data_IF_252647470055
#
_entry.id   IF_252647470055
#
_cell.length_a   1.000
_cell.length_b   1.000
_cell.length_c   1.000
_cell.angle_alpha   90.00
_cell.angle_beta   90.00
_cell.angle_gamma   90.00
#
_symmetry.space_group_name_H-M   'P 1'
#
loop_
_entity.id
_entity.type
_entity.pdbx_description
1 polymer ?
#
# COMPACT_ATOMS: atom_id res chain seq x y z
N UNK A 1 -11.74 -7.70 5.60
CA UNK A 1 -10.47 -6.92 4.30
C UNK A 1 -10.80 -5.80 4.18
N UNK A 2 -11.53 -5.07 3.60
CA UNK A 2 -11.64 -3.83 3.53
C UNK A 2 -11.05 -2.85 4.60
N UNK A 3 -11.68 -2.72 5.80
CA UNK A 3 -11.29 -2.19 6.88
C UNK A 3 -9.42 -2.59 7.38
N UNK A 4 -8.94 -4.22 6.95
CA UNK A 4 -7.86 -4.22 7.19
C UNK A 4 -7.05 -3.93 6.06
N UNK A 5 -7.28 -3.72 4.79
CA UNK A 5 -6.78 -3.04 3.72
C UNK A 5 -6.06 -1.75 4.03
N UNK A 6 -7.55 -0.94 4.57
CA UNK A 6 -7.20 0.49 4.90
C UNK A 6 -6.56 0.94 6.16
N UNK A 7 -6.52 -0.35 7.34
CA UNK A 7 -5.75 0.18 8.34
C UNK A 7 -4.38 0.21 7.67
N UNK A 8 -3.79 -0.81 7.01
CA UNK A 8 -2.58 -1.18 6.71
C UNK A 8 -1.60 0.02 5.42
N UNK A 9 -2.83 0.64 4.82
CA UNK A 9 -2.14 2.15 3.86
C UNK A 9 -2.25 3.07 4.87
N UNK A 10 -2.94 3.21 5.65
CA UNK A 10 -3.02 4.21 6.55
C UNK A 10 -1.59 4.02 7.86
N UNK A 11 -1.57 3.09 8.47
CA UNK A 11 0.11 2.67 8.84
C UNK A 11 0.46 3.18 8.06
N UNK A 12 1.04 2.78 6.76
CA UNK A 12 2.14 3.02 5.52
C UNK A 12 1.86 4.53 5.51
N UNK A 13 1.21 5.48 5.31
CA UNK A 13 1.26 7.22 5.24
C UNK A 13 1.60 7.84 6.70
N UNK A 14 1.16 7.04 8.10
CA UNK A 14 1.27 7.71 8.95
C UNK A 14 3.09 7.26 9.26
N UNK A 15 4.10 5.80 8.38
CA UNK A 15 5.13 5.85 8.58
C UNK A 15 6.41 6.89 8.00
N UNK A 16 5.60 6.81 6.53
CA UNK A 16 5.82 8.65 6.14
C UNK A 16 6.11 10.20 7.11
N UNK A 17 4.39 10.42 7.35
CA UNK A 17 4.15 11.58 8.16
C UNK A 17 5.27 11.37 9.27
N UNK A 18 5.79 10.25 9.89
CA UNK A 18 6.91 10.10 11.17
C UNK A 18 8.12 10.64 10.40
N UNK A 19 8.49 10.34 9.13
CA UNK A 19 9.84 11.26 8.92
C UNK A 19 9.89 12.41 8.20
N UNK A 20 8.24 13.26 8.60
CA UNK A 20 8.42 14.70 8.26
C UNK A 20 8.19 14.76 6.57
N UNK A 21 8.02 13.86 5.65
CA UNK A 21 8.08 13.57 4.53
C UNK A 21 9.18 14.16 4.08
N UNK A 22 10.72 14.00 4.69
CA UNK A 22 11.91 14.75 4.46
C UNK A 22 12.56 13.64 3.71
N UNK A 23 11.99 12.34 4.00
CA UNK A 23 12.55 11.30 3.62
C UNK A 23 12.53 11.27 1.44
N UNK A 24 11.21 11.85 1.42
CA UNK A 24 10.74 12.02 0.61
C UNK A 24 11.40 13.01 -0.81
N UNK A 25 11.23 14.45 -0.10
CA UNK A 25 11.90 15.31 -0.23
C UNK A 25 13.10 15.36 -0.64
N UNK A 26 14.16 14.34 -0.56
CA UNK A 26 15.68 14.39 -0.28
C UNK A 26 15.40 13.40 -1.75
N UNK A 27 14.84 12.41 -2.13
CA UNK A 27 14.35 11.38 -2.94
C UNK A 27 14.26 12.46 -4.01
N UNK A 28 13.02 13.58 -3.79
CA UNK A 28 12.45 13.77 -5.27
C UNK A 28 13.93 15.09 -5.27
N UNK A 29 15.03 15.12 -4.63
CA UNK A 29 16.22 16.22 -5.29
C UNK A 29 17.12 15.52 -5.46
N UNK A 30 17.04 14.22 -5.77
CA UNK A 30 18.10 13.95 -6.45
C UNK A 30 19.07 13.29 -5.85
N UNK A 31 18.91 13.77 -4.61
CA UNK A 31 20.00 13.11 -3.19
C UNK A 31 19.81 11.68 -1.85
N UNK A 32 20.48 10.79 -2.14
CA UNK A 32 20.18 10.00 -1.50
C UNK A 32 19.79 8.71 -1.64
N UNK A 33 20.32 7.68 -2.29
CA UNK A 33 19.92 6.63 -2.70
C UNK A 33 19.97 5.52 -1.26
N UNK A 34 20.34 5.82 -0.39
CA UNK A 34 20.36 5.53 1.31
C UNK A 34 18.98 5.61 1.93
N UNK A 35 18.26 7.16 1.63
CA UNK A 35 16.93 7.41 1.71
C UNK A 35 16.04 6.51 1.52
N UNK A 36 15.99 6.25 -0.20
CA UNK A 36 15.30 5.54 -0.91
C UNK A 36 15.53 4.08 -0.11
N UNK A 37 16.15 3.58 0.13
CA UNK A 37 16.53 2.41 1.07
C UNK A 37 16.16 2.12 2.35
N UNK A 38 16.03 3.14 2.76
CA UNK A 38 15.76 3.17 4.36
C UNK A 38 13.78 3.50 3.78
N UNK A 39 13.65 4.02 3.38
CA UNK A 39 12.16 3.75 2.85
C UNK A 39 11.25 2.66 2.82
N UNK A 40 12.36 2.34 1.53
CA UNK A 40 11.75 0.74 1.35
C UNK A 40 11.83 -0.08 2.05
N UNK A 41 12.80 -0.57 2.84
CA UNK A 41 13.16 -1.58 3.78
C UNK A 41 12.25 -1.30 5.45
N UNK A 42 11.86 -0.28 5.77
CA UNK A 42 11.22 -0.01 7.08
C UNK A 42 9.88 0.44 6.79
N UNK A 43 9.53 0.73 5.94
CA UNK A 43 8.28 1.52 5.19
C UNK A 43 7.20 0.38 4.48
N UNK A 44 7.46 0.51 3.15
CA UNK A 44 7.40 0.03 1.82
C UNK A 44 7.03 -1.55 2.26
N UNK A 45 7.83 -2.47 2.58
CA UNK A 45 8.17 -3.47 2.59
C UNK A 45 7.40 -3.97 3.50
N UNK A 46 7.47 -3.68 4.77
CA UNK A 46 6.79 -4.34 5.89
C UNK A 46 5.15 -4.37 5.80
N UNK A 47 4.78 -3.16 5.40
CA UNK A 47 3.69 -3.27 4.93
C UNK A 47 2.82 -4.16 3.91
N UNK A 48 3.88 -4.07 2.82
CA UNK A 48 3.43 -5.02 1.49
C UNK A 48 3.50 -6.72 2.46
N UNK A 49 4.27 -6.77 3.46
CA UNK A 49 4.33 -8.24 3.74
C UNK A 49 3.13 -8.27 4.92
N UNK A 50 2.80 -7.23 5.36
CA UNK A 50 1.19 -7.40 6.52
C UNK A 50 0.49 -7.25 4.85
N UNK A 51 0.57 -6.44 4.09
CA UNK A 51 -0.79 -7.23 2.91
C UNK A 51 -0.82 -8.32 2.66
N UNK A 52 -0.04 -9.02 2.04
CA UNK A 52 0.43 -10.42 1.68
C UNK A 52 -0.34 -11.45 2.72
N UNK A 53 0.17 -11.09 4.09
CA UNK A 53 -0.48 -11.84 4.57
C UNK A 53 -1.64 -11.61 5.24
N UNK A 54 -2.46 -10.41 5.36
CA UNK A 54 -4.12 -10.62 4.98
C UNK A 54 -4.79 -11.45 3.95
N UNK A 55 -4.18 -10.65 2.93
CA UNK A 55 -4.95 -11.65 1.42
C UNK A 55 -4.90 -13.17 1.76
N UNK A 56 -3.48 -13.47 2.31
CA UNK A 56 -3.98 -15.16 1.91
C UNK A 56 -4.73 -15.34 3.11
N UNK A 57 -4.68 -15.04 4.63
CA UNK A 57 -5.97 -15.21 5.34
C UNK A 57 -7.55 -15.30 5.16
N UNK A 58 -7.21 -14.09 4.07
CA UNK A 58 -8.31 -13.76 3.53
C UNK A 58 -8.79 -15.06 2.65
N UNK A 59 -7.58 -15.57 1.83
CA UNK A 59 -8.09 -16.48 0.78
C UNK A 59 -8.39 -17.97 1.32
N UNK A 60 -7.73 -18.16 2.74
CA UNK A 60 -8.17 -19.46 3.51
C UNK A 60 -9.72 -19.42 3.76
N UNK A 61 -10.11 -17.77 4.41
CA UNK A 61 -11.87 -17.79 4.53
C UNK A 61 -12.66 -17.58 3.65
N UNK A 62 -12.14 -17.63 2.26
CA UNK A 62 -13.13 -17.52 1.29
C UNK A 62 -13.90 -15.84 0.93
N UNK A 63 -13.05 -15.41 1.64
CA UNK A 63 -12.82 -13.48 1.56
C UNK A 63 -12.23 -12.64 0.55
N UNK A 64 -11.03 -13.63 -0.58
CA UNK A 64 -10.03 -13.41 -1.26
C UNK A 64 -10.01 -14.59 -1.91
N UNK A 65 -10.05 -14.13 -3.45
CA UNK A 65 -10.23 -15.24 -4.29
C UNK A 65 -8.74 -15.66 -4.25
N UNK A 66 -8.19 -16.97 -4.17
CA UNK A 66 -6.81 -17.49 -3.89
C UNK A 66 -5.23 -17.31 -4.80
N UNK A 67 -6.05 -16.95 -5.58
CA UNK A 67 -5.15 -16.50 -6.85
C UNK A 67 -4.44 -15.07 -7.06
N UNK A 68 -5.33 -13.57 -6.18
CA UNK A 68 -5.20 -12.85 -5.55
C UNK A 68 -4.77 -12.79 -4.50
N UNK A 69 -3.96 -13.97 -3.74
CA UNK A 69 -3.40 -13.44 -2.40
C UNK A 69 -1.84 -13.37 -2.63
N UNK A 70 -1.26 -12.62 -3.75
CA UNK A 70 0.24 -12.54 -4.44
C UNK A 70 0.97 -11.43 -3.87
N UNK A 71 2.41 -11.33 -4.03
CA UNK A 71 2.86 -10.24 -3.35
C UNK A 71 2.74 -9.40 -4.67
N UNK A 72 2.57 -9.26 -5.78
CA UNK A 72 2.00 -8.09 -6.75
C UNK A 72 1.10 -7.52 -6.48
N UNK A 73 -0.02 -7.68 -5.77
CA UNK A 73 -1.57 -7.77 -5.66
C UNK A 73 -1.09 -6.88 -4.24
N UNK A 74 -0.60 -7.31 -3.12
CA UNK A 74 0.10 -6.64 -2.49
C UNK A 74 0.87 -5.68 -2.15
N UNK A 75 1.29 -5.51 -3.46
CA UNK A 75 2.05 -4.53 -3.96
C UNK A 75 1.15 -3.11 -4.48
N UNK A 76 -0.26 -3.16 -4.87
CA UNK A 76 -0.42 -2.29 -5.67
C UNK A 76 -0.64 -1.04 -5.03
N UNK A 77 -1.49 -1.24 -3.60
CA UNK A 77 -1.74 0.09 -2.61
C UNK A 77 -0.97 0.62 -2.21
N UNK A 78 0.18 0.25 -1.49
CA UNK A 78 1.67 0.81 -1.28
C UNK A 78 2.65 1.63 -2.76
N UNK A 79 2.32 1.05 -3.60
CA UNK A 79 2.81 1.58 -5.09
C UNK A 79 2.37 2.64 -5.20
N UNK A 80 0.79 2.27 -5.39
CA UNK A 80 0.41 3.78 -5.59
C UNK A 80 0.09 5.14 -4.71
N UNK A 81 0.77 4.78 -3.28
CA UNK A 81 1.20 5.87 -2.39
C UNK A 81 1.95 6.45 -3.11
N UNK A 82 3.77 5.46 -2.69
CA UNK A 82 4.72 6.19 -3.08
C UNK A 82 4.81 7.12 -4.37
N UNK A 83 4.00 6.63 -5.73
CA UNK A 83 3.92 6.82 -6.61
C UNK A 83 3.23 8.63 -6.78
N UNK A 84 2.10 8.51 -5.93
CA UNK A 84 1.75 9.97 -5.26
C UNK A 84 2.15 10.94 -4.72
N UNK A 85 3.33 10.28 -4.10
CA UNK A 85 3.87 11.22 -3.44
C UNK A 85 5.39 11.68 -3.91
N UNK A 86 6.04 10.54 -4.66
CA UNK A 86 6.82 11.05 -5.67
C UNK A 86 6.35 12.18 -7.02
N UNK A 87 5.48 11.69 -7.66
CA UNK A 87 4.81 12.27 -8.71
C UNK A 87 3.96 13.57 -8.95
N UNK A 88 2.82 13.45 -8.01
CA UNK A 88 2.02 14.67 -7.21
C UNK A 88 2.18 15.27 -6.17
N UNK A 89 1.90 15.16 -5.28
CA UNK A 89 2.03 16.32 -4.32
C UNK A 89 3.09 15.21 -2.59
N UNK A 90 3.61 15.98 -1.93
CA UNK A 90 3.69 15.62 -0.72
C UNK A 90 2.62 14.98 0.17
N UNK A 91 1.62 14.94 0.07
CA UNK A 91 0.62 14.92 0.74
C UNK A 91 -0.53 13.63 -0.02
N UNK A 92 -1.19 12.94 0.90
CA UNK A 92 -2.08 12.49 0.32
C UNK A 92 -3.31 12.82 0.73
N UNK A 93 -4.08 13.33 -0.45
CA UNK A 93 -5.32 13.95 -0.03
C UNK A 93 -6.44 13.10 0.12
N UNK A 94 -7.50 13.12 1.40
CA UNK A 94 -8.41 12.89 2.09
C UNK A 94 -9.65 12.08 0.79
N UNK A 95 -9.76 10.68 1.63
CA UNK A 95 -10.69 10.10 0.57
C UNK A 95 -9.55 9.20 -0.53
N UNK A 96 -8.07 9.43 -0.76
CA UNK A 96 -7.71 8.61 -1.43
C UNK A 96 -7.14 6.81 -0.91
N UNK A 97 -7.00 6.63 0.00
CA UNK A 97 -6.50 5.34 0.42
C UNK A 97 -8.00 4.78 0.87
N UNK A 98 -9.16 5.35 0.68
CA UNK A 98 -10.54 4.61 0.15
C UNK A 98 -11.08 4.38 -0.98
N UNK A 99 -11.00 5.65 -2.23
CA UNK A 99 -10.32 4.82 -3.73
C UNK A 99 -9.56 3.79 -3.79
N UNK A 100 -8.67 3.74 -3.37
CA UNK A 100 -7.43 2.77 -3.13
C UNK A 100 -8.12 1.46 -3.21
N UNK A 101 -8.62 1.09 -1.96
CA UNK A 101 -9.03 0.06 -1.21
C UNK A 101 -10.23 -0.22 -2.03
N UNK A 102 -11.02 0.67 -2.22
CA UNK A 102 -12.76 0.55 -2.88
C UNK A 102 -12.43 0.18 -4.20
N UNK A 103 -11.86 1.29 -5.06
CA UNK A 103 -11.75 0.80 -6.52
C UNK A 103 -10.81 0.29 -6.89
N UNK A 104 -9.68 -0.48 -6.29
CA UNK A 104 -8.81 -1.09 -7.27
C UNK A 104 -8.10 -2.35 -6.09
N UNK A 105 -7.98 -1.86 -4.93
CA UNK A 105 -7.76 -3.24 -4.16
C UNK A 105 -8.80 -4.07 -3.85
N UNK A 106 -9.95 -3.88 -3.60
CA UNK A 106 -11.23 -4.77 -3.13
C UNK A 106 -11.65 -5.25 -4.50
N UNK A 107 -11.51 -4.79 -5.62
CA UNK A 107 -11.78 -5.71 -6.97
C UNK A 107 -11.35 -6.48 -7.65
N UNK A 108 -9.64 -5.91 -7.26
CA UNK A 108 -9.07 -7.01 -7.55
C UNK A 108 -8.40 -8.30 -6.32
N UNK A 109 -9.11 -8.22 -5.53
CA UNK A 109 -8.99 -9.60 -4.47
C UNK A 109 -10.55 -9.91 -4.02
N UNK A 110 -11.77 -9.38 -4.42
CA UNK A 110 -12.84 -10.13 -4.28
C UNK A 110 -12.95 -11.93 -4.91
N UNK A 111 -13.78 -12.92 -4.59
CA UNK A 111 -14.25 -13.71 -4.96
C UNK A 111 -15.14 -13.71 -6.35
N UNK A 112 -14.65 -13.90 -7.10
CA UNK A 112 -15.66 -14.28 -8.27
C UNK A 112 -17.11 -14.49 -8.19
N UNK A 113 -18.30 -13.58 -7.87
CA UNK A 113 -19.70 -14.66 -7.70
C UNK A 113 -19.88 -15.07 -9.01
N UNK A 114 -19.93 -16.32 -8.81
CA UNK A 114 -20.24 -17.58 -9.81
C UNK A 114 -21.91 -16.42 -10.42
N UNK A 115 -22.65 -15.91 -11.03
CA UNK A 115 -24.04 -15.37 -11.31
C UNK A 115 -24.11 -16.41 -11.77
#
# INVERSE_FOLDING_TARGET
MRDDLLALLRCQVAGYDATHGAAFQAVKAGETALLHSVIRDRVTEPVRQLILAALQRGAQRGEVRPDAATAQVAEVGPAMIVHHLVTKAPRIPDGYLESIVDGVLLPLVRPISAG
#
